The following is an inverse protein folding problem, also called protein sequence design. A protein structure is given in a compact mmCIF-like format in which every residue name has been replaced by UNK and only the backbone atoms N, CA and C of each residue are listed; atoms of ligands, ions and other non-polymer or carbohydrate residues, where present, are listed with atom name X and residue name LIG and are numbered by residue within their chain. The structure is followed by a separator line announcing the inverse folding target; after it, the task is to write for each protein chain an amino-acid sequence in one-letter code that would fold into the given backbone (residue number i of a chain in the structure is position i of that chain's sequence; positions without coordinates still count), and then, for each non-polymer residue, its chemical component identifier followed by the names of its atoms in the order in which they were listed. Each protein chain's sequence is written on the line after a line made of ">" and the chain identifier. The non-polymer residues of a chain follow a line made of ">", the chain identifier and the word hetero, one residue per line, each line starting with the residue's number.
data_IF_476565715272
#
_entry.id   IF_476565715272
#
_cell.length_a   1.000
_cell.length_b   1.000
_cell.length_c   1.000
_cell.angle_alpha   90.00
_cell.angle_beta   90.00
_cell.angle_gamma   90.00
#
_symmetry.space_group_name_H-M   'P 1'
#
loop_
_entity.id
_entity.type
_entity.pdbx_description
1 polymer ?
#
# COMPACT_ATOMS: atom_id res chain seq x y z
N UNK A 1 -25.52 20.43 -34.87
CA UNK A 1 -24.78 20.74 -34.06
C UNK A 1 -25.22 19.89 -32.55
N UNK A 2 -24.71 18.47 -32.66
CA UNK A 2 -25.32 17.95 -31.51
C UNK A 2 -23.54 17.19 -31.33
N UNK A 3 -22.58 17.31 -31.79
CA UNK A 3 -21.46 16.75 -31.35
C UNK A 3 -20.67 16.91 -30.22
N UNK A 4 -20.99 18.43 -29.58
CA UNK A 4 -20.20 19.17 -28.52
C UNK A 4 -21.23 18.86 -27.31
N UNK A 5 -21.79 17.94 -26.89
CA UNK A 5 -21.92 17.39 -25.53
C UNK A 5 -21.12 16.34 -24.84
N UNK A 6 -20.17 16.01 -24.84
CA UNK A 6 -19.29 15.27 -24.63
C UNK A 6 -20.09 13.85 -24.19
N UNK A 7 -19.85 12.96 -24.73
CA UNK A 7 -20.49 11.65 -23.75
C UNK A 7 -20.25 11.67 -22.38
N UNK A 8 -21.04 11.50 -21.27
CA UNK A 8 -20.92 11.24 -19.40
C UNK A 8 -20.20 10.39 -19.98
N UNK A 9 -19.16 10.00 -19.03
CA UNK A 9 -18.67 8.52 -19.10
C UNK A 9 -19.63 7.82 -18.42
N UNK A 10 -19.42 6.63 -18.78
CA UNK A 10 -20.65 5.45 -18.20
C UNK A 10 -20.14 5.10 -17.08
N UNK A 11 -20.86 4.68 -16.24
CA UNK A 11 -20.21 4.25 -14.71
C UNK A 11 -19.22 3.47 -14.90
N UNK A 12 -19.13 2.30 -15.92
CA UNK A 12 -17.49 1.64 -15.99
C UNK A 12 -16.55 2.47 -16.46
N UNK A 13 -16.83 2.80 -17.43
CA UNK A 13 -15.37 3.81 -17.91
C UNK A 13 -14.84 4.76 -16.61
N UNK A 14 -15.84 5.38 -15.62
CA UNK A 14 -15.29 6.04 -14.63
C UNK A 14 -14.72 5.31 -13.73
N UNK A 15 -15.19 4.18 -13.03
CA UNK A 15 -14.76 3.19 -12.04
C UNK A 15 -13.26 2.69 -12.97
N UNK A 16 -12.98 2.06 -14.18
CA UNK A 16 -12.19 2.19 -15.12
C UNK A 16 -10.66 3.17 -15.03
N UNK A 17 -11.26 4.22 -15.35
CA UNK A 17 -10.26 5.09 -14.98
C UNK A 17 -9.83 5.36 -12.78
N UNK A 18 -10.70 5.45 -12.41
CA UNK A 18 -10.48 5.85 -11.10
C UNK A 18 -9.50 4.22 -10.82
N UNK A 19 -9.86 2.87 -10.81
CA UNK A 19 -8.42 2.38 -10.87
C UNK A 19 -7.14 2.51 -11.35
N UNK A 20 -7.20 2.91 -12.27
CA UNK A 20 -5.54 3.45 -13.25
C UNK A 20 -5.39 4.84 -12.63
N UNK A 21 -5.78 5.72 -12.14
CA UNK A 21 -5.57 6.56 -11.42
C UNK A 21 -5.16 6.27 -9.56
N UNK A 22 -5.74 5.48 -9.32
CA UNK A 22 -5.10 4.66 -8.17
C UNK A 22 -4.11 3.82 -7.90
N UNK A 23 -3.92 2.69 -8.96
CA UNK A 23 -2.74 2.06 -9.72
C UNK A 23 -1.91 2.66 -10.16
N UNK A 24 -1.97 4.18 -10.38
CA UNK A 24 -0.78 5.45 -10.59
C UNK A 24 -0.37 5.94 -9.46
N UNK A 25 -1.15 6.06 -8.42
CA UNK A 25 -0.92 7.07 -6.88
C UNK A 25 -0.27 5.88 -6.28
N UNK A 26 -0.34 4.46 -6.11
CA UNK A 26 -0.15 3.78 -5.58
C UNK A 26 1.97 3.39 -6.29
N UNK A 27 1.55 3.58 -7.00
CA UNK A 27 2.88 3.92 -7.72
C UNK A 27 4.01 4.65 -7.30
N UNK A 28 3.48 5.92 -7.31
CA UNK A 28 3.90 6.99 -7.10
C UNK A 28 3.96 6.99 -5.15
N UNK A 29 3.68 6.58 -4.69
CA UNK A 29 3.87 6.46 -3.15
C UNK A 29 4.75 5.37 -2.77
N UNK A 30 5.06 4.47 -3.64
CA UNK A 30 5.94 3.66 -3.21
C UNK A 30 7.55 3.80 -3.90
N UNK A 31 7.17 4.72 -5.02
CA UNK A 31 8.51 5.77 -5.24
C UNK A 31 9.01 6.85 -4.40
N UNK A 32 8.05 7.61 -3.96
CA UNK A 32 8.44 8.10 -2.62
C UNK A 32 9.17 7.84 -1.46
N UNK A 33 8.11 6.50 -0.85
CA UNK A 33 8.70 5.66 0.20
C UNK A 33 9.87 5.02 -0.01
N UNK A 34 10.73 4.89 -1.09
CA UNK A 34 12.11 4.21 -1.75
C UNK A 34 12.79 5.60 -1.34
N UNK A 35 12.06 6.73 -2.36
CA UNK A 35 13.11 7.41 -1.81
C UNK A 35 13.45 8.30 -0.28
N UNK A 36 12.33 8.02 0.42
CA UNK A 36 12.54 8.57 1.81
C UNK A 36 13.33 7.21 2.37
N UNK A 37 13.32 6.05 2.14
CA UNK A 37 14.21 4.80 3.03
C UNK A 37 15.78 5.34 2.64
N UNK A 38 16.27 5.79 0.85
CA UNK A 38 17.08 5.89 0.89
C UNK A 38 17.75 7.15 1.84
N UNK A 39 16.90 8.60 1.70
CA UNK A 39 17.42 9.42 2.93
C UNK A 39 17.54 9.18 4.13
N UNK A 40 16.68 8.56 4.68
CA UNK A 40 16.84 7.66 5.73
C UNK A 40 18.58 6.74 6.60
N UNK A 41 18.72 6.10 5.20
CA UNK A 41 20.34 5.34 5.09
C UNK A 41 21.01 6.81 5.18
N UNK A 42 20.66 7.67 4.53
CA UNK A 42 22.22 8.82 4.25
C UNK A 42 21.95 9.35 5.88
N UNK A 43 21.02 9.84 6.28
CA UNK A 43 20.84 10.29 7.79
C UNK A 43 21.70 9.53 8.85
N UNK A 44 21.26 8.45 8.71
CA UNK A 44 21.95 7.14 9.80
C UNK A 44 23.51 7.37 9.45
N UNK A 45 24.03 7.48 8.23
CA UNK A 45 25.27 7.62 8.21
C UNK A 45 25.88 9.21 8.51
N UNK A 46 25.40 10.04 8.34
CA UNK A 46 25.89 11.20 8.87
C UNK A 46 25.66 11.70 10.05
N UNK A 47 24.89 11.21 10.84
CA UNK A 47 24.50 11.46 12.17
C UNK A 47 25.75 10.59 13.00
N UNK A 48 26.07 9.50 12.48
CA UNK A 48 27.32 8.39 13.08
C UNK A 48 28.50 9.41 12.95
N UNK A 49 28.57 10.25 12.09
CA UNK A 49 30.22 10.95 11.33
C UNK A 49 29.92 12.15 12.16
N UNK A 50 29.01 13.29 12.27
CA UNK A 50 28.61 14.07 13.09
C UNK A 50 28.71 14.14 14.63
N UNK A 51 28.37 12.66 15.23
CA UNK A 51 28.72 12.11 16.62
C UNK A 51 30.51 11.72 16.80
N UNK A 52 30.91 11.31 15.88
CA UNK A 52 32.38 10.77 15.90
C UNK A 52 33.28 11.93 16.35
N UNK A 53 32.43 13.20 15.57
CA UNK A 53 33.23 14.73 15.51
C UNK A 53 32.95 15.64 17.36
N UNK A 54 32.17 14.85 17.59
CA UNK A 54 31.67 16.11 18.84
C UNK A 54 30.49 16.89 17.89
N UNK A 55 30.50 16.64 16.96
CA UNK A 55 29.13 18.11 16.81
C UNK A 55 27.73 17.41 17.21
N UNK A 56 27.45 17.58 18.63
CA UNK A 56 25.89 16.98 19.23
C UNK A 56 24.94 18.15 18.77
N UNK A 57 24.86 19.18 18.61
CA UNK A 57 23.95 20.51 18.35
C UNK A 57 23.63 19.91 17.19
N UNK A 58 24.71 19.06 16.15
CA UNK A 58 23.82 19.13 14.44
C UNK A 58 23.02 17.56 14.97
N UNK A 59 23.82 16.34 15.75
CA UNK A 59 23.44 15.55 15.88
C UNK A 59 21.70 15.13 16.09
N UNK A 60 21.52 16.37 17.24
CA UNK A 60 20.08 16.22 17.93
C UNK A 60 18.95 16.73 16.75
N UNK A 61 19.43 17.94 15.90
CA UNK A 61 18.43 18.06 14.93
C UNK A 61 18.61 16.72 13.89
N UNK A 62 19.18 16.46 13.03
CA UNK A 62 19.55 15.06 12.41
C UNK A 62 18.28 13.82 12.72
N UNK A 63 18.52 13.71 14.37
CA UNK A 63 17.62 12.91 14.97
C UNK A 63 16.87 13.05 14.74
N UNK A 64 16.41 14.29 14.61
CA UNK A 64 14.76 14.59 14.70
C UNK A 64 14.07 14.58 13.38
N UNK A 65 15.11 14.81 12.29
CA UNK A 65 14.55 14.60 11.10
C UNK A 65 14.77 13.03 11.04
N UNK A 66 15.37 12.35 11.37
CA UNK A 66 15.13 10.52 11.55
C UNK A 66 13.99 10.16 11.49
N UNK A 67 13.58 10.49 12.85
CA UNK A 67 12.24 10.22 13.72
C UNK A 67 11.13 10.64 12.33
N UNK A 68 11.32 12.10 12.09
CA UNK A 68 10.14 12.49 11.04
C UNK A 68 10.45 11.42 10.18
N UNK A 69 11.29 11.28 9.23
CA UNK A 69 11.56 10.34 8.02
C UNK A 69 11.04 8.82 8.54
N UNK A 70 10.99 8.59 9.37
CA UNK A 70 10.58 7.21 10.15
C UNK A 70 9.39 7.41 9.75
N UNK A 71 8.35 8.26 10.46
CA UNK A 71 6.89 8.38 10.86
C UNK A 71 6.32 8.78 9.46
N UNK A 72 6.89 9.23 7.84
CA UNK A 72 6.58 9.46 7.28
C UNK A 72 6.42 8.40 6.36
N UNK A 73 7.55 7.21 6.65
CA UNK A 73 7.14 5.90 5.75
C UNK A 73 6.62 5.11 6.28
N UNK A 74 6.31 5.33 7.51
CA UNK A 74 5.26 4.17 8.07
C UNK A 74 3.64 4.86 7.76
N UNK A 75 3.51 6.20 7.69
CA UNK A 75 2.73 6.82 7.08
C UNK A 75 1.65 6.72 5.52
N UNK A 76 3.33 6.35 4.54
CA UNK A 76 3.14 5.69 3.38
C UNK A 76 2.81 4.54 3.36
N UNK A 77 3.10 3.77 3.96
CA UNK A 77 2.75 2.15 4.46
C UNK A 77 1.25 2.44 4.79
N UNK A 78 0.38 2.79 5.69
CA UNK A 78 -0.77 2.95 5.80
C UNK A 78 -1.63 3.34 4.67
N UNK A 79 -1.22 4.51 3.38
CA UNK A 79 -1.66 4.87 2.93
C UNK A 79 -1.83 4.12 1.35
N UNK A 80 -0.56 3.53 1.36
CA UNK A 80 -0.64 2.18 0.28
C UNK A 80 -1.87 1.14 0.59
N UNK A 81 -1.38 0.86 1.96
CA UNK A 81 -2.88 -0.02 2.54
C UNK A 81 -4.25 0.78 2.22
N UNK A 82 -4.58 1.39 2.61
CA UNK A 82 -6.02 2.22 2.18
C UNK A 82 -5.72 2.30 1.15
N UNK A 83 -5.45 2.14 0.36
CA UNK A 83 -5.68 2.48 -1.27
C UNK A 83 -5.91 1.44 -1.67
N UNK A 84 -5.38 0.44 -1.51
CA UNK A 84 -5.09 -1.40 -2.01
C UNK A 84 -6.33 -1.47 -1.58
N UNK A 85 -6.97 -1.42 0.09
CA UNK A 85 -8.43 -1.42 -0.03
C UNK A 85 -9.36 -1.07 -0.36
N UNK A 86 -9.47 0.06 -0.97
CA UNK A 86 -10.48 0.85 -1.81
C UNK A 86 -10.34 0.22 -3.47
N UNK A 87 -9.34 -0.41 -4.04
CA UNK A 87 -8.75 -1.03 -4.96
C UNK A 87 -9.94 -2.45 -5.30
N UNK A 88 -9.95 -2.81 -4.29
CA UNK A 88 -10.54 -4.21 -3.86
C UNK A 88 -11.95 -3.68 -3.91
N UNK A 89 -12.78 -3.08 -2.65
CA UNK A 89 -13.91 -2.31 -2.58
C UNK A 89 -14.43 -2.40 -4.34
N UNK A 90 -13.85 -1.31 -5.03
CA UNK A 90 -14.34 -1.11 -6.17
C UNK A 90 -14.01 -2.76 -7.24
N UNK A 91 -13.43 -3.77 -6.94
CA UNK A 91 -13.15 -4.66 -7.90
C UNK A 91 -14.53 -5.24 -7.49
N UNK A 92 -14.95 -5.54 -6.64
CA UNK A 92 -16.03 -6.44 -5.63
C UNK A 92 -17.09 -5.50 -6.11
N UNK A 93 -17.42 -4.13 -6.05
CA UNK A 93 -18.74 -3.67 -6.35
C UNK A 93 -19.06 -4.14 -8.37
N UNK A 94 -17.78 -4.23 -9.00
CA UNK A 94 -18.06 -4.47 -10.16
C UNK A 94 -17.74 -5.90 -11.25
N UNK A 95 -18.10 -6.42 -9.75
CA UNK A 95 -17.76 -8.58 -10.15
C UNK A 95 -19.22 -8.85 -10.31
N UNK A 96 -19.66 -9.78 -11.35
CA UNK A 96 -20.95 -10.16 -11.62
C UNK A 96 -20.98 -10.85 -10.21
N UNK A 97 -22.06 -11.35 -10.20
CA UNK A 97 -22.51 -12.03 -8.46
C UNK A 97 -22.40 -13.34 -8.53
N UNK A 98 -21.53 -13.83 -9.94
CA UNK A 98 -20.85 -15.20 -9.87
C UNK A 98 -19.27 -15.68 -9.63
N UNK A 99 -19.14 -14.37 -9.45
CA UNK A 99 -17.42 -14.83 -9.56
C UNK A 99 -16.95 -14.27 -8.33
N UNK A 100 -17.74 -13.84 -6.67
CA UNK A 100 -17.79 -13.73 -5.38
C UNK A 100 -17.42 -15.05 -5.29
N UNK A 101 -16.44 -16.03 -5.23
CA UNK A 101 -16.25 -17.37 -4.89
C UNK A 101 -15.73 -16.72 -3.89
N UNK A 102 -16.35 -17.29 -2.84
CA UNK A 102 -15.12 -17.54 -1.29
C UNK A 102 -14.17 -18.30 -1.84
N UNK A 103 -13.04 -18.09 -1.32
CA UNK A 103 -11.98 -18.93 -0.98
C UNK A 103 -12.22 -20.26 -0.61
N UNK A 104 -12.84 -21.77 -1.11
CA UNK A 104 -13.21 -22.72 -0.87
C UNK A 104 -11.59 -23.04 0.66
N UNK A 105 -13.13 -22.95 1.74
CA UNK A 105 -12.52 -23.57 2.79
C UNK A 105 -11.73 -24.84 3.06
N UNK A 106 -10.15 -24.59 2.51
CA UNK A 106 -9.06 -25.75 2.56
C UNK A 106 -8.96 -25.87 4.37
N UNK A 107 -10.27 -26.96 4.72
CA UNK A 107 -9.86 -27.74 5.52
C UNK A 107 -10.29 -29.34 5.24
N UNK A 108 -9.48 -29.84 4.65
CA UNK A 108 -9.65 -31.71 4.59
C UNK A 108 -9.16 -32.14 5.56
N UNK A 109 -10.45 -32.12 6.34
CA UNK A 109 -10.75 -33.42 7.82
C UNK A 109 -10.21 -34.57 7.25
N UNK A 110 -9.30 -35.48 6.54
CA UNK A 110 -8.98 -36.55 6.00
C UNK A 110 -10.13 -37.45 6.89
N UNK A 111 -10.82 -38.53 6.14
CA UNK A 111 -11.75 -39.66 6.56
C UNK A 111 -10.41 -40.60 6.56
N UNK A 112 -9.72 -41.09 7.79
CA UNK A 112 -9.25 -42.10 8.38
C UNK A 112 -8.99 -42.73 9.87
N UNK A 113 -9.34 -43.08 10.83
CA UNK A 113 -9.44 -44.59 10.70
C UNK A 113 -10.24 -45.13 11.25
N UNK A 114 -11.26 -46.35 10.60
CA UNK A 114 -11.43 -47.36 11.99
C UNK A 114 -10.79 -47.99 12.22
N UNK A 115 -10.80 -48.33 14.39
CA UNK A 115 -10.66 -49.18 15.01
C UNK A 115 -10.91 -49.17 16.01
N UNK A 116 -12.02 -50.74 16.54
CA UNK A 116 -11.69 -50.54 18.08
C UNK A 116 -13.06 -51.04 18.66
N UNK A 117 -14.01 -52.26 18.08
CA UNK A 117 -14.85 -53.29 19.11
C UNK A 117 -14.95 -52.76 20.48
N UNK A 118 -16.34 -53.12 21.28
CA UNK A 118 -16.77 -54.42 21.91
C UNK A 118 -15.28 -54.76 23.12
#
# INVERSE_FOLDING_TARGET
>A
MSFLFGKRKTPAELLRENKRMMDKSIREIERERQALQAQEKKLIVEIKKNAKQGQMGAVRVMAKDLIRTRHQIEKFYKLKSQLQGVALRIQLVNAPSAAVSVPAAKNKVAQAESTGTH
#
